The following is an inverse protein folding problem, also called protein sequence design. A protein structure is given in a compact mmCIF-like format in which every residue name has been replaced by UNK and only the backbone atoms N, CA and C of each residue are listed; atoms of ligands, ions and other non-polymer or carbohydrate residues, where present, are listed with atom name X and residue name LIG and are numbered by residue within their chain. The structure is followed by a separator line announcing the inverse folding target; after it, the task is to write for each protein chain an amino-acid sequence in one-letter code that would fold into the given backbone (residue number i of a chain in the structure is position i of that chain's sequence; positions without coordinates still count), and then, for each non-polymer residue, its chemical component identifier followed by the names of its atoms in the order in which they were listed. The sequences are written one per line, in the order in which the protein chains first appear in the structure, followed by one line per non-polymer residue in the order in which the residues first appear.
data_IF_007176632681
#
_entry.id   IF_007176632681
#
_cell.length_a   1.000
_cell.length_b   1.000
_cell.length_c   1.000
_cell.angle_alpha   90.00
_cell.angle_beta   90.00
_cell.angle_gamma   90.00
#
_symmetry.space_group_name_H-M   'P 1'
#
loop_
_entity.id
_entity.type
_entity.pdbx_description
1 polymer ?
#
# COMPACT_ATOMS: atom_id res chain seq x y z
N UNK A 1 5.96 -34.34 18.87
CA UNK A 1 6.47 -34.31 17.55
C UNK A 1 6.32 -32.83 16.79
N UNK A 2 6.66 -31.93 16.13
CA UNK A 2 6.53 -31.46 15.09
C UNK A 2 6.15 -31.73 14.16
N UNK A 3 4.58 -31.14 13.56
CA UNK A 3 3.60 -31.49 12.69
C UNK A 3 4.94 -31.40 11.23
N UNK A 4 4.53 -32.08 10.15
CA UNK A 4 5.37 -31.72 8.76
C UNK A 4 5.39 -30.43 8.30
N UNK A 5 5.79 -29.80 7.56
CA UNK A 5 5.91 -28.96 6.89
C UNK A 5 4.49 -28.65 6.19
N UNK A 6 4.00 -27.37 5.93
CA UNK A 6 2.73 -27.60 4.94
C UNK A 6 3.11 -27.81 3.47
N UNK A 7 1.97 -28.65 2.72
CA UNK A 7 2.70 -29.01 1.42
C UNK A 7 2.45 -27.88 0.59
N UNK A 8 3.68 -27.98 -0.41
CA UNK A 8 3.53 -26.50 -1.35
C UNK A 8 2.18 -25.95 -2.21
N UNK A 9 1.48 -26.91 -2.24
CA UNK A 9 0.25 -26.57 -2.85
C UNK A 9 -0.93 -26.03 -1.77
N UNK A 10 -0.75 -26.20 -0.61
CA UNK A 10 -1.56 -25.40 0.51
C UNK A 10 -0.72 -23.81 0.73
N UNK A 11 0.44 -24.08 1.10
CA UNK A 11 1.22 -22.87 1.22
C UNK A 11 1.40 -22.02 0.04
N UNK A 12 1.53 -22.37 -1.26
CA UNK A 12 0.74 -21.34 -2.01
C UNK A 12 0.18 -21.17 -2.68
N UNK A 13 -0.77 -21.91 -2.32
CA UNK A 13 -2.30 -21.66 -2.59
C UNK A 13 -3.10 -20.40 -1.89
N UNK A 14 -2.71 -20.54 -0.27
CA UNK A 14 -3.03 -19.23 0.73
C UNK A 14 -2.16 -18.39 0.25
N UNK A 15 -1.05 -18.22 -0.25
CA UNK A 15 -0.66 -16.96 -0.71
C UNK A 15 -0.76 -16.17 -1.85
N UNK A 16 -0.95 -17.53 -3.04
CA UNK A 16 -1.65 -16.53 -4.61
C UNK A 16 -2.96 -16.23 -3.96
N UNK A 17 -3.90 -17.20 -3.24
CA UNK A 17 -5.40 -15.93 -2.94
C UNK A 17 -4.99 -14.77 -2.33
N UNK A 18 -4.83 -14.52 -1.39
CA UNK A 18 -4.41 -13.80 -0.56
C UNK A 18 -3.59 -12.04 -1.57
N UNK A 19 -2.65 -12.87 -2.36
CA UNK A 19 -1.94 -11.85 -3.43
C UNK A 19 -2.61 -11.66 -4.89
N UNK A 20 -3.62 -12.43 -4.88
CA UNK A 20 -4.67 -12.56 -6.09
C UNK A 20 -5.85 -11.25 -5.90
N UNK A 21 -6.16 -11.70 -4.77
CA UNK A 21 -7.70 -10.47 -4.22
C UNK A 21 -7.13 -9.17 -3.97
N UNK A 22 -6.06 -9.17 -3.23
CA UNK A 22 -5.50 -7.99 -3.28
C UNK A 22 -5.14 -7.00 -4.63
N UNK A 23 -4.58 -7.66 -5.87
CA UNK A 23 -3.99 -7.11 -6.93
C UNK A 23 -5.77 -6.89 -7.47
N UNK A 24 -6.88 -7.65 -7.35
CA UNK A 24 -7.75 -7.28 -8.18
C UNK A 24 -8.84 -6.23 -7.65
N UNK A 25 -8.45 -6.62 -6.04
CA UNK A 25 -9.43 -5.50 -5.58
C UNK A 25 -8.68 -3.85 -5.81
N UNK A 26 -7.19 -3.70 -5.49
CA UNK A 26 -6.45 -2.75 -6.07
C UNK A 26 -6.89 -2.00 -8.03
N UNK A 27 -6.84 -3.06 -8.73
CA UNK A 27 -7.23 -2.88 -9.92
C UNK A 27 -8.91 -2.47 -10.20
N UNK A 28 -9.75 -2.95 -9.48
CA UNK A 28 -10.90 -2.27 -9.45
C UNK A 28 -11.69 -1.07 -8.17
N UNK A 29 -9.80 -0.96 -7.46
CA UNK A 29 -10.16 0.84 -6.63
C UNK A 29 -10.26 1.85 -7.63
N UNK A 30 -10.92 2.54 -6.55
CA UNK A 30 -11.00 4.05 -7.25
C UNK A 30 -9.94 4.67 -6.39
N UNK A 31 -9.21 5.97 -7.28
CA UNK A 31 -8.05 6.26 -6.62
C UNK A 31 -8.46 7.19 -5.68
N UNK A 32 -7.52 7.83 -4.51
CA UNK A 32 -7.90 8.93 -3.90
C UNK A 32 -9.38 9.04 -2.82
N UNK A 33 -9.55 7.51 -2.64
CA UNK A 33 -10.64 7.46 -2.06
C UNK A 33 -11.09 8.04 -0.50
N UNK A 34 -10.13 8.69 0.06
CA UNK A 34 -10.48 9.50 1.33
C UNK A 34 -9.63 10.76 1.32
N UNK A 35 -9.99 11.69 2.75
CA UNK A 35 -8.87 12.48 2.38
C UNK A 35 -7.80 11.87 2.94
N UNK A 36 -7.62 11.53 4.16
CA UNK A 36 -6.21 10.61 4.31
C UNK A 36 -5.35 10.20 2.92
N UNK A 37 -5.63 9.50 2.18
CA UNK A 37 -5.39 9.18 0.81
C UNK A 37 -4.54 10.47 -0.03
N UNK A 38 -5.70 11.03 -0.20
CA UNK A 38 -5.68 12.41 -0.89
C UNK A 38 -4.11 13.02 -0.34
N UNK A 39 -4.41 13.01 0.51
CA UNK A 39 -3.22 14.16 1.50
C UNK A 39 -1.69 13.40 0.97
N UNK A 40 -1.83 12.36 1.06
CA UNK A 40 -0.22 11.60 0.57
C UNK A 40 -0.11 11.92 -0.76
N UNK A 41 -1.23 11.54 -1.81
CA UNK A 41 -1.36 11.43 -3.51
C UNK A 41 -0.63 13.35 -3.89
N UNK A 42 -1.42 14.37 -2.79
CA UNK A 42 -0.97 15.40 -2.87
C UNK A 42 0.39 15.61 -2.79
N UNK A 43 1.18 14.97 -1.53
CA UNK A 43 2.58 15.49 -1.37
C UNK A 43 3.28 14.61 -2.77
N UNK A 44 2.82 13.25 -3.28
CA UNK A 44 3.54 12.93 -4.07
C UNK A 44 3.80 13.38 -5.58
N UNK A 45 2.72 14.04 -5.58
CA UNK A 45 2.43 15.40 -6.65
C UNK A 45 3.43 16.32 -6.57
N UNK A 46 3.01 16.95 -5.75
CA UNK A 46 3.61 18.23 -5.58
C UNK A 46 5.45 18.47 -5.73
N UNK A 47 5.92 17.64 -4.93
CA UNK A 47 7.32 16.53 -5.12
C UNK A 47 7.61 16.00 -6.39
N UNK A 48 7.11 15.42 -7.06
CA UNK A 48 7.38 15.13 -8.22
C UNK A 48 7.18 16.22 -9.72
N UNK A 49 6.24 17.13 -9.41
CA UNK A 49 5.84 18.20 -10.69
C UNK A 49 6.05 18.92 -10.05
N UNK A 50 6.17 19.62 -8.76
CA UNK A 50 6.87 21.20 -8.50
C UNK A 50 7.60 20.91 -7.43
N UNK A 51 8.60 20.06 -7.41
CA UNK A 51 9.93 20.08 -6.23
C UNK A 51 9.63 20.41 -4.68
N UNK A 52 8.33 20.61 -4.37
CA UNK A 52 7.78 21.53 -3.28
C UNK A 52 7.38 20.16 -2.30
N UNK A 53 6.87 20.35 -1.38
CA UNK A 53 5.99 20.01 0.24
C UNK A 53 4.59 21.02 0.17
N UNK A 54 4.45 22.06 -0.66
CA UNK A 54 3.24 22.82 -0.90
C UNK A 54 2.41 21.79 -1.93
N UNK A 55 1.15 22.04 -1.09
CA UNK A 55 -0.12 21.29 -1.89
C UNK A 55 -0.54 22.10 -2.34
N UNK A 56 -0.74 23.24 -2.58
CA UNK A 56 -1.81 24.27 -2.64
C UNK A 56 -2.86 24.10 -4.12
N UNK A 57 -1.60 23.92 -5.14
CA UNK A 57 -1.78 23.54 -6.69
C UNK A 57 -2.84 22.50 -6.36
N UNK A 58 -2.01 21.28 -6.59
CA UNK A 58 -2.91 19.89 -6.61
C UNK A 58 -4.31 20.19 -5.62
N UNK A 59 -4.34 20.56 -4.63
CA UNK A 59 -5.62 20.99 -3.79
C UNK A 59 -6.67 21.28 -4.23
N UNK A 60 -6.17 22.47 -4.74
CA UNK A 60 -6.93 23.51 -5.30
C UNK A 60 -8.12 22.95 -6.94
N UNK A 61 -7.09 22.01 -7.42
CA UNK A 61 -7.76 21.46 -8.78
C UNK A 61 -9.18 20.93 -8.75
N UNK A 62 -9.96 21.79 -9.87
CA UNK A 62 -11.41 21.17 -10.51
C UNK A 62 -11.43 19.91 -11.29
N UNK A 63 -11.07 18.84 -10.50
CA UNK A 63 -10.52 17.35 -11.34
C UNK A 63 -12.09 16.84 -11.49
N UNK A 64 -13.25 16.22 -11.61
CA UNK A 64 -14.19 15.54 -11.26
C UNK A 64 -13.41 14.25 -11.51
N UNK A 65 -14.69 13.78 -10.12
CA UNK A 65 -14.13 12.43 -10.13
C UNK A 65 -15.08 11.42 -10.22
N UNK A 66 -15.28 11.11 -11.37
CA UNK A 66 -16.14 9.90 -11.90
C UNK A 66 -15.36 8.20 -11.74
N UNK A 67 -15.95 7.67 -10.44
CA UNK A 67 -17.78 7.42 -10.98
C UNK A 67 -18.94 7.74 -10.34
N UNK A 68 -18.51 8.67 -8.73
CA UNK A 68 -19.73 8.74 -7.95
C UNK A 68 -20.70 9.33 -7.99
N UNK A 69 -20.39 10.41 -9.24
CA UNK A 69 -21.76 11.14 -9.97
C UNK A 69 -21.48 12.27 -8.66
N UNK A 70 -20.64 12.53 -7.91
CA UNK A 70 -20.53 14.15 -7.50
C UNK A 70 -19.65 15.08 -7.48
N UNK A 71 -20.24 15.87 -7.76
CA UNK A 71 -18.99 17.13 -8.16
C UNK A 71 -17.76 17.49 -6.67
N UNK A 72 -16.58 16.49 -6.62
CA UNK A 72 -15.67 16.63 -5.70
C UNK A 72 -14.34 16.83 -6.64
N UNK A 73 -13.43 17.66 -5.78
CA UNK A 73 -12.79 18.49 -6.13
C UNK A 73 -11.87 16.81 -5.48
N UNK A 74 -10.88 16.53 -6.96
CA UNK A 74 -10.36 14.70 -6.78
C UNK A 74 -9.54 14.91 -5.95
N UNK A 75 -8.82 16.10 -5.93
CA UNK A 75 -7.28 15.65 -4.87
C UNK A 75 -7.30 16.42 -3.70
N UNK A 76 -8.29 17.06 -3.56
CA UNK A 76 -8.79 18.20 -2.16
C UNK A 76 -8.98 17.63 -0.80
N UNK A 77 -8.07 17.63 0.28
CA UNK A 77 -8.39 17.15 1.34
C UNK A 77 -8.33 17.78 2.51
N UNK A 78 -9.07 17.40 3.64
CA UNK A 78 -8.91 17.89 5.06
C UNK A 78 -8.03 17.36 5.79
N UNK A 79 -6.98 16.94 5.62
CA UNK A 79 -6.13 16.35 6.22
C UNK A 79 -4.81 17.21 5.78
N UNK A 80 -4.66 18.43 6.02
CA UNK A 80 -3.98 19.46 5.96
C UNK A 80 -3.53 20.43 7.46
N UNK A 81 -2.27 20.90 7.19
CA UNK A 81 -1.75 22.04 7.86
C UNK A 81 -1.31 23.38 6.76
N UNK A 82 -2.16 24.33 7.40
CA UNK A 82 -1.43 25.22 7.28
C UNK A 82 -0.11 26.04 7.91
N UNK A 83 1.18 26.44 7.35
CA UNK A 83 2.19 27.07 7.86
C UNK A 83 2.90 28.31 5.97
N UNK A 84 2.87 29.13 6.96
CA UNK A 84 3.59 30.41 5.94
C UNK A 84 3.03 30.37 4.94
N UNK A 85 1.29 30.53 4.66
CA UNK A 85 0.69 30.77 4.08
C UNK A 85 0.57 29.90 3.32
N UNK A 86 0.86 28.59 3.36
CA UNK A 86 1.19 27.64 2.71
C UNK A 86 -0.04 26.28 2.89
N UNK A 87 -0.54 25.40 2.22
CA UNK A 87 -0.61 23.84 2.68
C UNK A 87 0.02 23.02 2.49
N UNK A 88 0.20 22.05 3.63
CA UNK A 88 1.28 20.76 3.70
C UNK A 88 0.10 19.66 4.04
N UNK A 89 0.50 18.56 3.96
CA UNK A 89 -0.02 17.36 3.99
C UNK A 89 0.26 17.00 5.63
N UNK A 90 -0.55 16.77 6.55
CA UNK A 90 -0.75 16.52 7.64
C UNK A 90 0.32 14.68 8.05
N UNK A 91 0.12 14.16 6.59
CA UNK A 91 1.09 12.78 6.69
C UNK A 91 2.83 12.92 7.02
N UNK A 92 2.77 11.61 7.58
CA UNK A 92 4.24 11.74 7.83
C UNK A 92 5.01 11.99 6.24
N UNK A 93 6.16 12.76 6.05
CA UNK A 93 6.80 13.14 4.71
C UNK A 93 7.34 11.80 4.09
N UNK A 94 8.08 10.80 4.79
CA UNK A 94 9.14 9.43 4.62
C UNK A 94 8.34 9.48 3.13
N UNK A 95 7.25 8.22 3.52
CA UNK A 95 6.08 7.30 2.85
C UNK A 95 6.02 7.86 1.36
N UNK A 96 5.07 9.45 1.28
CA UNK A 96 4.95 9.88 -0.01
C UNK A 96 6.24 10.72 -0.20
N UNK A 97 7.23 10.91 0.17
CA UNK A 97 8.51 11.33 -0.16
C UNK A 97 9.25 10.31 -1.61
N UNK A 98 9.11 8.83 -0.86
CA UNK A 98 9.26 7.73 -1.19
C UNK A 98 8.61 7.10 -2.82
N UNK A 99 7.41 7.35 -2.69
CA UNK A 99 6.05 7.02 -3.71
C UNK A 99 6.62 8.16 -4.36
N UNK A 100 6.54 9.57 -4.38
CA UNK A 100 6.66 10.20 -5.58
C UNK A 100 8.06 9.99 -6.44
N UNK A 101 9.33 9.17 -5.82
CA UNK A 101 10.48 9.07 -6.93
C UNK A 101 9.78 7.56 -7.26
N UNK A 102 8.72 7.08 -6.69
CA UNK A 102 8.57 5.62 -7.76
C UNK A 102 7.30 6.73 -8.57
N UNK A 103 6.70 7.31 -8.26
CA UNK A 103 6.07 8.11 -9.13
C UNK A 103 6.27 9.10 -10.33
N UNK A 104 7.22 9.42 -10.50
CA UNK A 104 8.85 10.03 -11.15
C UNK A 104 9.03 8.78 -11.95
N UNK A 105 9.83 7.68 -12.10
CA UNK A 105 9.66 6.51 -12.91
C UNK A 105 8.55 5.84 -13.29
N UNK A 106 7.71 5.56 -12.73
CA UNK A 106 6.24 4.86 -13.27
C UNK A 106 5.74 5.99 -14.72
N UNK A 107 5.85 7.52 -14.31
CA UNK A 107 5.06 8.38 -15.04
C UNK A 107 6.27 8.40 -16.39
N UNK A 108 8.04 8.84 -16.05
CA UNK A 108 8.66 9.07 -16.78
C UNK A 108 8.71 7.60 -17.71
N UNK A 109 8.71 6.20 -17.62
CA UNK A 109 8.48 4.91 -18.50
C UNK A 109 7.00 5.41 -19.26
N UNK A 110 5.78 5.37 -18.29
CA UNK A 110 4.83 5.18 -19.49
C UNK A 110 3.93 6.56 -19.86
N UNK A 111 4.60 7.26 -19.71
CA UNK A 111 3.58 9.10 -20.13
C UNK A 111 2.82 8.88 -19.29
N UNK A 112 2.56 8.38 -17.96
CA UNK A 112 0.92 9.12 -17.50
C UNK A 112 1.50 9.63 -16.14
N UNK A 113 0.32 10.54 -15.94
CA UNK A 113 0.35 11.58 -14.64
C UNK A 113 -0.61 11.39 -14.05
N UNK A 114 -0.49 12.18 -12.61
CA UNK A 114 -1.70 11.81 -11.59
C UNK A 114 -3.14 12.72 -12.15
N UNK A 115 -2.99 13.70 -13.09
CA UNK A 115 -4.30 14.36 -13.71
C UNK A 115 -5.26 13.39 -15.02
N UNK A 116 -3.92 13.49 -15.53
CA UNK A 116 -5.07 12.71 -16.49
C UNK A 116 -5.26 10.96 -16.89
N UNK A 117 -4.52 10.11 -16.08
CA UNK A 117 -4.49 8.97 -15.80
C UNK A 117 -4.16 8.72 -14.56
N UNK A 118 -5.29 9.34 -13.75
CA UNK A 118 -5.25 8.93 -12.25
C UNK A 118 -5.43 7.66 -11.14
N UNK A 119 -6.43 7.09 -12.16
CA UNK A 119 -6.64 5.88 -12.07
C UNK A 119 -5.71 4.56 -12.56
N UNK A 120 -4.94 4.80 -13.18
CA UNK A 120 -3.64 3.98 -13.95
C UNK A 120 -2.64 4.05 -13.37
N UNK A 121 -2.15 5.19 -13.15
CA UNK A 121 -1.09 5.42 -12.27
C UNK A 121 -1.48 5.39 -11.03
N UNK A 122 -1.91 5.42 -10.31
CA UNK A 122 -2.74 5.34 -8.65
C UNK A 122 -2.40 3.78 -8.66
N UNK A 123 -2.85 2.71 -9.20
CA UNK A 123 -3.40 1.50 -9.38
C UNK A 123 -1.96 1.01 -9.40
N UNK A 124 -1.00 1.40 -10.51
CA UNK A 124 0.36 0.44 -10.83
C UNK A 124 1.26 0.98 -9.65
N UNK A 125 1.25 2.36 -9.05
CA UNK A 125 2.13 2.68 -7.76
C UNK A 125 1.97 1.97 -6.60
N UNK A 126 0.44 1.61 -6.24
CA UNK A 126 -0.24 0.36 -4.99
C UNK A 126 -0.09 -0.61 -5.58
N UNK A 127 0.35 -1.13 -6.88
CA UNK A 127 0.91 -2.54 -6.72
C UNK A 127 2.26 -2.69 -6.23
N UNK A 128 3.25 -1.92 -7.07
CA UNK A 128 4.26 -1.70 -6.39
C UNK A 128 4.73 -1.49 -5.04
N UNK A 129 3.98 -0.46 -4.22
CA UNK A 129 4.29 0.05 -2.73
C UNK A 129 3.41 -0.88 -1.91
N UNK A 130 2.26 -0.85 -2.44
CA UNK A 130 1.70 -1.57 -1.04
C UNK A 130 1.77 -3.35 -1.52
N UNK A 131 0.73 -3.80 -2.47
CA UNK A 131 0.81 -5.20 -2.86
C UNK A 131 2.20 -6.24 -2.68
N UNK A 132 2.96 -5.76 -3.88
CA UNK A 132 4.57 -6.39 -3.66
C UNK A 132 4.91 -6.30 -2.50
N UNK A 133 5.71 -5.55 -1.40
CA UNK A 133 5.55 -5.50 -0.43
C UNK A 133 4.96 -6.69 0.80
N UNK A 134 3.56 -6.99 0.40
CA UNK A 134 2.73 -7.23 1.33
C UNK A 134 2.95 -8.55 0.56
N UNK A 135 2.81 -9.10 -0.42
CA UNK A 135 3.18 -10.30 -1.02
C UNK A 135 4.07 -10.97 -0.58
N UNK A 136 5.56 -10.45 -0.65
CA UNK A 136 6.72 -10.87 -0.18
C UNK A 136 6.78 -11.17 1.23
N UNK A 137 5.68 -10.17 2.31
CA UNK A 137 5.69 -10.29 3.59
C UNK A 137 4.94 -11.54 3.95
N UNK A 138 3.96 -12.24 3.41
CA UNK A 138 3.28 -13.55 2.95
C UNK A 138 4.51 -14.59 2.70
N UNK A 139 5.07 -14.64 1.87
CA UNK A 139 6.20 -15.38 1.32
C UNK A 139 7.04 -15.77 3.06
N UNK A 140 7.55 -14.07 3.48
CA UNK A 140 8.14 -14.44 4.76
C UNK A 140 8.03 -14.64 6.01
N UNK A 141 6.76 -14.63 6.02
CA UNK A 141 5.68 -15.42 7.00
C UNK A 141 5.46 -16.69 6.91
N UNK A 142 5.14 -17.36 6.00
CA UNK A 142 4.88 -18.87 5.39
C UNK A 142 6.65 -19.55 5.78
N UNK A 143 7.51 -19.19 5.46
CA UNK A 143 8.88 -19.14 5.78
C UNK A 143 9.50 -19.34 7.09
N UNK A 144 8.89 -18.20 8.22
CA UNK A 144 8.84 -18.06 9.68
C UNK A 144 7.69 -19.16 10.60
N UNK A 145 6.72 -19.46 9.93
CA UNK A 145 6.13 -20.34 10.24
C UNK A 145 6.19 -22.12 9.88
N UNK A 146 6.97 -22.17 8.59
CA UNK A 146 7.52 -23.46 8.56
C UNK A 146 8.58 -23.82 9.74
N UNK A 147 9.49 -22.49 10.16
CA UNK A 147 10.85 -23.05 11.24
C UNK A 147 9.87 -23.05 12.91
N UNK A 148 9.47 -22.34 13.16
CA UNK A 148 8.71 -22.38 14.31
C UNK A 148 7.32 -22.62 14.98
N UNK A 149 6.26 -22.99 13.84
CA UNK A 149 5.34 -23.46 14.53
C UNK A 149 5.27 -24.95 14.56
N UNK A 150 4.74 -25.33 15.50
CA UNK A 150 4.95 -26.57 15.50
C UNK A 150 3.56 -27.79 15.30
N UNK A 151 2.25 -26.79 14.80
CA UNK A 151 0.92 -27.44 14.78
C UNK A 151 1.19 -26.46 13.13
N UNK A 152 0.40 -28.06 12.35
CA UNK A 152 -0.06 -27.20 10.88
C UNK A 152 -0.92 -26.97 10.71
N UNK A 153 -2.29 -27.09 12.00
CA UNK A 153 -3.78 -25.80 12.20
C UNK A 153 -3.13 -24.21 12.40
N UNK A 154 -2.01 -24.36 12.97
CA UNK A 154 -1.53 -22.83 13.37
C UNK A 154 -0.94 -22.19 12.08
N UNK A 155 0.09 -23.64 10.92
CA UNK A 155 0.49 -22.37 9.55
C UNK A 155 -0.78 -22.10 8.88
N UNK A 156 -1.65 -23.00 8.57
CA UNK A 156 -2.99 -22.51 8.03
C UNK A 156 -3.94 -21.64 8.31
N UNK A 157 -4.20 -21.77 9.93
CA UNK A 157 -4.37 -20.25 10.31
C UNK A 157 -3.82 -19.15 10.05
N UNK A 158 -2.62 -18.99 10.94
CA UNK A 158 -2.25 -17.65 10.87
C UNK A 158 -1.49 -17.14 9.25
N UNK A 159 -1.62 -18.23 8.31
CA UNK A 159 -1.42 -17.91 7.02
C UNK A 159 -2.56 -17.28 6.35
N UNK A 160 -3.58 -18.37 6.63
CA UNK A 160 -5.01 -17.68 5.81
C UNK A 160 -5.34 -16.62 6.62
N UNK A 161 -5.40 -16.49 7.69
CA UNK A 161 -5.80 -14.76 8.85
C UNK A 161 -4.46 -13.69 8.02
N UNK A 162 -3.59 -13.82 7.52
CA UNK A 162 -2.88 -13.01 7.36
C UNK A 162 -2.93 -12.28 5.77
N UNK A 163 -3.37 -13.59 4.95
CA UNK A 163 -3.87 -13.44 3.46
C UNK A 163 -5.02 -13.12 3.42
N UNK A 164 -6.12 -13.67 3.54
CA UNK A 164 -7.59 -12.94 3.40
C UNK A 164 -8.21 -12.82 4.42
N UNK A 165 -8.05 -13.12 5.93
CA UNK A 165 -8.44 -13.12 7.16
C UNK A 165 -8.37 -11.32 7.77
N UNK A 166 -7.90 -10.89 6.98
CA UNK A 166 -6.68 -9.12 7.67
C UNK A 166 -7.44 -8.25 7.60
N UNK A 167 -8.22 -7.26 8.42
CA UNK A 167 -8.22 -6.32 8.09
C UNK A 167 -7.20 -5.12 7.39
N UNK A 168 -5.99 -5.87 7.01
CA UNK A 168 -4.97 -4.89 5.49
C UNK A 168 -5.52 -5.13 4.09
N UNK A 169 -6.32 -5.74 3.73
CA UNK A 169 -6.86 -5.76 2.90
C UNK A 169 -7.82 -4.38 2.20
N UNK A 170 -8.17 -3.64 2.60
CA UNK A 170 -8.88 -2.45 2.77
C UNK A 170 -8.59 -1.34 2.48
N UNK A 171 -6.71 -1.33 3.36
CA UNK A 171 -5.84 -0.80 3.23
C UNK A 171 -4.74 -1.00 1.92
N UNK A 172 -4.60 -2.37 1.43
CA UNK A 172 -3.93 -2.09 0.09
C UNK A 172 -4.72 -1.29 -0.87
N UNK A 173 -5.45 -0.98 -1.08
CA UNK A 173 -6.62 -0.43 -2.17
C UNK A 173 -6.39 1.22 -2.04
N UNK A 174 -5.42 1.91 -0.99
CA UNK A 174 -5.53 2.52 -0.71
C UNK A 174 -3.85 3.23 -0.68
N UNK A 175 -3.39 4.61 -0.55
CA UNK A 175 -2.15 5.06 -0.54
C UNK A 175 -2.05 5.04 1.42
N UNK A 176 -1.24 4.56 2.20
CA UNK A 176 -1.51 4.73 3.61
C UNK A 176 0.00 3.76 4.31
N UNK A 177 0.29 4.47 5.54
CA UNK A 177 0.99 3.94 6.12
C UNK A 177 0.81 2.35 6.87
N UNK A 178 -0.65 1.97 7.43
CA UNK A 178 -0.87 0.73 7.91
C UNK A 178 -0.15 -0.57 7.10
N UNK A 179 0.12 -0.50 5.29
CA UNK A 179 -0.19 -1.59 4.46
C UNK A 179 1.82 -1.71 4.77
N UNK A 180 2.42 -0.56 4.82
CA UNK A 180 4.01 -0.84 4.73
C UNK A 180 4.20 -0.99 6.46
N UNK A 181 4.07 -0.18 7.32
CA UNK A 181 3.63 -0.93 9.23
C UNK A 181 3.88 -2.12 9.29
N UNK A 182 2.70 -2.98 8.67
CA UNK A 182 2.29 -3.99 8.85
C UNK A 182 3.57 -5.06 8.12
N UNK A 183 3.75 -4.44 6.78
CA UNK A 183 4.50 -5.34 6.27
C UNK A 183 5.84 -5.38 7.28
N UNK A 184 6.66 -4.31 7.35
CA UNK A 184 7.84 -4.27 8.42
C UNK A 184 7.62 -4.56 9.02
N UNK A 185 6.65 -5.01 9.93
CA UNK A 185 7.05 -5.32 11.14
C UNK A 185 7.00 -6.83 10.67
N UNK A 186 6.88 -7.92 9.59
CA UNK A 186 6.67 -9.41 9.49
C UNK A 186 8.33 -9.47 9.41
N UNK A 187 8.65 -8.45 8.60
CA UNK A 187 10.22 -8.56 8.10
C UNK A 187 11.07 -8.55 9.18
N UNK A 188 10.76 -7.61 10.62
CA UNK A 188 11.55 -7.45 11.37
C UNK A 188 11.56 -8.82 12.51
N UNK A 189 10.07 -9.14 12.58
CA UNK A 189 9.54 -10.35 13.24
C UNK A 189 10.50 -11.49 13.34
N UNK A 190 10.86 -11.54 11.84
CA UNK A 190 11.66 -12.27 10.79
C UNK A 190 13.23 -12.61 11.28
N UNK A 191 13.44 -11.24 11.20
CA UNK A 191 14.86 -10.94 11.46
C UNK A 191 15.10 -11.06 13.07
N UNK A 192 14.09 -10.85 13.80
CA UNK A 192 14.80 -10.82 15.11
C UNK A 192 14.55 -12.23 15.43
N UNK A 193 13.52 -12.80 15.19
CA UNK A 193 13.40 -14.53 15.59
C UNK A 193 14.93 -15.21 14.53
N UNK A 194 15.18 -14.86 13.85
CA UNK A 194 16.86 -15.84 13.17
C UNK A 194 17.75 -14.99 14.06
N UNK A 195 17.75 -14.36 14.85
CA UNK A 195 18.37 -13.69 15.64
C UNK A 195 18.76 -14.28 17.20
N UNK A 196 17.57 -14.24 17.97
CA UNK A 196 17.43 -14.23 19.27
C UNK A 196 16.61 -15.98 19.70
N UNK A 197 16.32 -16.55 18.42
CA UNK A 197 16.27 -18.16 18.18
C UNK A 197 16.94 -19.09 17.57
N UNK A 198 17.12 -18.75 16.73
CA UNK A 198 18.15 -19.50 15.48
C UNK A 198 19.43 -18.94 16.12
#
# INVERSE_FOLDING_TARGET
MSDPPLSPRIRWGLIGLGSLVAAVAIGNAESCLSANDRSRWATVWSLAERGTYQIDEIDSLAVLHKPSGKRRLRFRTIDKVRHDGHFYSSKPPLFPTLVAGVYTLVGGITGWNLIDNTETISRAILLLVNWLPWTIALVVLAGVLERHARHQSTRILVLATASVGTLLLPFLVALNNHTIAATAVVFVAAAVLRVTVE
#
